data_IF_478123476655
#
_entry.id   IF_478123476655
#
_cell.length_a   1.000
_cell.length_b   1.000
_cell.length_c   1.000
_cell.angle_alpha   90.00
_cell.angle_beta   90.00
_cell.angle_gamma   90.00
#
_symmetry.space_group_name_H-M   'P 1'
#
loop_
_entity.id
_entity.type
_entity.pdbx_description
1 polymer ?
#
# COMPACT_ATOMS: atom_id res chain seq x y z
N UNK A 1 16.33 -21.07 17.06
CA UNK A 1 15.00 -20.16 17.37
C UNK A 1 14.70 -19.15 15.77
N UNK A 2 15.49 -18.43 15.90
CA UNK A 2 15.39 -17.46 14.56
C UNK A 2 14.73 -17.41 12.83
N UNK A 3 15.50 -18.64 13.16
CA UNK A 3 15.59 -18.88 11.62
C UNK A 3 14.42 -20.06 11.34
N UNK A 4 13.56 -20.08 12.14
CA UNK A 4 12.55 -21.29 12.50
C UNK A 4 11.23 -20.25 12.60
N UNK A 5 10.99 -18.83 12.95
CA UNK A 5 10.16 -17.86 13.28
C UNK A 5 10.68 -17.38 11.65
N UNK A 6 11.26 -17.02 11.32
CA UNK A 6 11.73 -16.56 9.73
C UNK A 6 11.16 -17.39 8.98
N UNK A 7 11.33 -18.77 8.50
CA UNK A 7 10.75 -19.54 7.81
C UNK A 7 9.45 -19.23 7.99
N UNK A 8 9.18 -19.55 8.86
CA UNK A 8 7.42 -19.63 9.48
C UNK A 8 6.69 -18.55 8.91
N UNK A 9 7.12 -17.33 9.01
CA UNK A 9 6.48 -15.70 8.76
C UNK A 9 6.92 -15.83 7.18
N UNK A 10 8.10 -16.32 6.73
CA UNK A 10 8.07 -16.17 4.95
C UNK A 10 7.18 -17.63 3.97
N UNK A 11 6.71 -18.44 4.95
CA UNK A 11 5.80 -19.47 4.78
C UNK A 11 4.22 -18.85 4.83
N UNK A 12 3.93 -18.16 5.88
CA UNK A 12 2.85 -17.28 6.06
C UNK A 12 2.60 -16.38 5.56
N UNK A 13 3.20 -15.43 4.73
CA UNK A 13 3.37 -15.04 3.72
C UNK A 13 2.96 -15.08 2.36
N UNK A 14 3.69 -16.36 1.72
CA UNK A 14 3.69 -16.96 0.32
C UNK A 14 2.03 -17.75 0.30
N UNK A 15 1.66 -18.38 1.58
CA UNK A 15 0.16 -18.64 1.63
C UNK A 15 -0.17 -17.73 1.78
N UNK A 16 -0.56 -16.47 2.54
CA UNK A 16 -1.18 -15.38 2.51
C UNK A 16 -1.52 -15.12 0.89
N UNK A 17 -0.57 -14.86 0.13
CA UNK A 17 -0.47 -14.08 -0.78
C UNK A 17 -1.46 -15.55 -2.38
N UNK A 18 -0.97 -16.78 -1.85
CA UNK A 18 -1.28 -17.32 -2.75
C UNK A 18 -2.92 -17.84 -2.72
N UNK A 19 -3.54 -18.32 -1.30
CA UNK A 19 -4.87 -18.42 -1.49
C UNK A 19 -5.72 -16.99 -0.94
N UNK A 20 -5.09 -16.63 0.13
CA UNK A 20 -5.78 -15.31 -0.24
C UNK A 20 -5.99 -14.13 -0.71
N UNK A 21 -4.90 -14.03 -1.78
CA UNK A 21 -4.89 -13.50 -2.82
C UNK A 21 -4.91 -14.00 -3.86
N UNK A 22 -5.12 -15.00 -4.29
CA UNK A 22 -6.02 -15.81 -5.07
C UNK A 22 -7.62 -16.18 -4.97
N UNK A 23 -7.63 -15.77 -3.86
CA UNK A 23 -9.45 -16.16 -3.22
C UNK A 23 -9.84 -14.53 -3.81
N UNK A 24 -9.42 -13.50 -3.45
CA UNK A 24 -9.73 -12.31 -3.66
C UNK A 24 -9.41 -12.15 -5.49
N UNK A 25 -8.83 -11.88 -6.17
CA UNK A 25 -8.78 -12.47 -7.14
C UNK A 25 -9.57 -13.24 -7.64
N UNK A 26 -10.46 -14.30 -7.53
CA UNK A 26 -11.39 -14.96 -7.83
C UNK A 26 -12.76 -14.08 -7.86
N UNK A 27 -12.40 -13.72 -6.28
CA UNK A 27 -13.91 -13.08 -5.57
C UNK A 27 -14.12 -11.83 -6.57
N UNK A 28 -12.87 -10.77 -7.06
CA UNK A 28 -12.91 -9.48 -7.84
C UNK A 28 -13.46 -9.70 -9.03
N UNK A 29 -13.32 -10.93 -9.63
CA UNK A 29 -13.41 -11.25 -10.63
C UNK A 29 -12.04 -10.63 -12.03
N UNK A 30 -10.80 -10.58 -11.32
CA UNK A 30 -9.88 -10.30 -12.10
C UNK A 30 -9.59 -11.07 -13.20
N UNK A 31 -9.55 -10.58 -14.59
CA UNK A 31 -9.53 -11.10 -16.12
C UNK A 31 -8.01 -10.34 -16.64
N UNK A 32 -7.09 -10.78 -16.83
CA UNK A 32 -5.76 -11.01 -17.22
C UNK A 32 -5.82 -10.00 -19.16
N UNK A 33 -6.51 -10.78 -19.54
CA UNK A 33 -7.36 -10.13 -21.02
C UNK A 33 -8.13 -8.69 -21.09
N UNK A 34 -8.04 -8.32 -19.99
CA UNK A 34 -8.59 -6.36 -19.91
C UNK A 34 -7.65 -6.09 -20.21
N UNK A 35 -7.70 -4.90 -21.19
CA UNK A 35 -7.03 -3.83 -21.70
C UNK A 35 -6.77 -2.78 -20.02
N UNK A 36 -5.77 -2.84 -19.98
CA UNK A 36 -5.40 -1.74 -18.41
C UNK A 36 -6.23 0.08 -19.16
N UNK A 37 -6.21 0.89 -18.21
CA UNK A 37 -5.85 2.42 -18.90
C UNK A 37 -4.68 3.04 -19.50
N UNK A 38 -3.82 2.15 -19.06
CA UNK A 38 -2.83 2.81 -19.08
C UNK A 38 -2.51 2.39 -21.35
N UNK A 39 -3.36 1.35 -21.37
CA UNK A 39 -2.98 0.82 -22.88
C UNK A 39 -4.40 2.06 -23.52
N UNK A 40 -5.32 1.45 -23.63
CA UNK A 40 -6.78 2.11 -23.53
C UNK A 40 -6.72 3.28 -23.93
N UNK A 41 -6.52 4.01 -22.87
CA UNK A 41 -6.30 5.87 -22.89
C UNK A 41 -4.84 6.44 -23.30
N UNK A 42 -3.82 5.67 -23.79
CA UNK A 42 -2.53 6.25 -24.27
C UNK A 42 -2.41 7.26 -24.83
N UNK A 43 -2.28 8.00 -24.09
CA UNK A 43 -1.58 9.51 -23.95
C UNK A 43 -0.50 10.31 -24.61
N UNK A 44 0.90 9.29 -24.05
CA UNK A 44 2.56 9.69 -24.41
C UNK A 44 2.73 10.21 -22.97
N UNK A 45 2.16 10.90 -21.74
CA UNK A 45 1.96 11.42 -20.85
C UNK A 45 1.32 10.90 -19.39
N UNK A 46 -0.02 11.16 -19.33
CA UNK A 46 -0.36 10.29 -18.33
C UNK A 46 -0.73 8.67 -18.02
N UNK A 47 -0.77 8.64 -19.42
CA UNK A 47 -1.75 6.66 -19.48
C UNK A 47 -0.35 6.42 -20.67
N UNK A 48 1.01 5.86 -19.90
CA UNK A 48 1.83 5.02 -20.60
C UNK A 48 2.12 3.74 -20.09
N UNK A 49 2.02 2.41 -20.31
CA UNK A 49 2.25 1.25 -20.39
C UNK A 49 3.55 0.81 -19.66
N UNK A 50 3.58 0.29 -18.70
CA UNK A 50 4.87 0.14 -18.33
C UNK A 50 6.07 -0.74 -19.00
N UNK A 51 6.66 -1.16 -19.75
CA UNK A 51 7.71 -1.74 -19.95
C UNK A 51 8.12 -3.01 -19.59
N UNK A 52 8.00 -2.90 -18.01
CA UNK A 52 7.89 -4.13 -17.14
C UNK A 52 7.58 -4.24 -15.53
N UNK A 53 7.35 -5.03 -15.23
CA UNK A 53 6.49 -5.28 -13.96
C UNK A 53 7.16 -4.47 -12.99
N UNK A 54 8.18 -4.56 -12.91
CA UNK A 54 9.53 -4.20 -11.84
C UNK A 54 9.32 -2.71 -11.69
N UNK A 55 9.20 -2.17 -12.67
CA UNK A 55 8.55 -0.84 -12.73
C UNK A 55 7.58 0.24 -11.96
N UNK A 56 6.12 -1.00 -12.09
CA UNK A 56 4.99 -0.51 -11.41
C UNK A 56 5.35 -0.96 -9.89
N UNK A 57 6.11 -2.23 -9.54
CA UNK A 57 6.50 -2.94 -8.51
C UNK A 57 7.18 -1.89 -7.27
N UNK A 58 8.66 -1.61 -8.19
CA UNK A 58 9.30 -0.73 -7.87
C UNK A 58 8.13 1.18 -7.19
N UNK A 59 7.66 1.28 -8.28
CA UNK A 59 6.92 2.44 -7.92
C UNK A 59 6.31 2.21 -6.40
N UNK A 60 5.30 1.39 -6.63
CA UNK A 60 4.35 1.14 -5.33
C UNK A 60 5.32 0.79 -4.50
N UNK A 61 6.37 0.00 -4.40
CA UNK A 61 7.40 -0.42 -2.94
C UNK A 61 7.89 0.84 -2.71
N UNK A 62 8.07 1.82 -3.28
CA UNK A 62 8.62 3.22 -3.01
C UNK A 62 7.36 4.31 -2.34
N UNK A 63 6.08 4.28 -2.53
CA UNK A 63 5.37 4.96 -2.01
C UNK A 63 4.54 3.66 -1.02
N UNK A 64 4.76 2.99 -0.36
CA UNK A 64 5.02 2.70 0.64
C UNK A 64 5.79 2.40 1.70
N UNK A 65 7.23 1.99 1.61
CA UNK A 65 8.59 1.94 1.99
C UNK A 65 8.78 3.38 2.52
N UNK A 66 8.56 3.96 3.40
CA UNK A 66 8.70 4.81 4.45
C UNK A 66 9.25 5.15 6.01
N UNK A 67 9.47 5.84 6.40
CA UNK A 67 9.60 5.44 8.29
C UNK A 67 8.58 4.96 9.06
N UNK A 68 7.60 5.11 8.17
CA UNK A 68 6.31 4.71 9.14
C UNK A 68 6.25 2.89 9.26
N UNK A 69 6.46 2.10 8.60
CA UNK A 69 7.45 0.78 8.39
C UNK A 69 8.56 0.77 9.50
N UNK A 70 9.57 1.50 9.93
CA UNK A 70 10.32 1.14 10.42
C UNK A 70 9.79 1.43 11.89
N UNK A 71 9.46 2.73 11.98
CA UNK A 71 9.33 3.01 13.47
C UNK A 71 7.71 2.30 14.06
N UNK A 72 6.79 1.88 13.15
CA UNK A 72 5.72 1.56 13.76
C UNK A 72 6.24 -0.05 14.56
N UNK A 73 6.85 -0.73 13.97
CA UNK A 73 7.29 -2.24 14.62
C UNK A 73 8.45 -1.91 15.73
N UNK A 74 9.08 -0.61 15.67
CA UNK A 74 9.98 -0.40 17.18
C UNK A 74 9.15 -0.19 18.05
N UNK A 75 8.10 0.81 18.04
CA UNK A 75 7.06 1.10 19.27
C UNK A 75 6.34 0.12 19.26
N UNK A 76 5.78 -0.43 18.57
CA UNK A 76 5.33 -2.04 18.74
C UNK A 76 5.85 -2.94 19.60
N UNK A 77 6.87 -3.73 19.17
CA UNK A 77 8.06 -4.17 20.08
C UNK A 77 8.10 -3.86 21.21
N UNK A 78 8.23 -2.50 21.71
CA UNK A 78 8.68 -1.71 23.29
C UNK A 78 7.34 -1.91 23.68
N UNK A 79 5.81 -1.64 23.28
CA UNK A 79 4.73 -1.83 23.65
C UNK A 79 4.04 -3.54 24.34
N UNK A 80 4.53 -4.33 23.06
CA UNK A 80 4.24 -5.78 23.12
C UNK A 80 4.75 -6.22 22.99
N UNK A 81 6.16 -6.50 23.23
CA UNK A 81 7.30 -7.45 22.91
C UNK A 81 7.15 -7.98 21.51
N UNK A 82 8.53 -9.06 21.43
CA UNK A 82 8.29 -9.52 20.09
C UNK A 82 7.37 -10.14 19.18
N UNK A 83 6.63 -11.09 20.05
CA UNK A 83 5.93 -11.96 19.31
C UNK A 83 4.20 -11.37 19.18
N UNK A 84 3.98 -10.20 19.71
CA UNK A 84 2.85 -9.66 19.40
C UNK A 84 3.38 -8.07 18.50
N UNK A 85 4.46 -7.72 18.31
CA UNK A 85 4.49 -7.31 16.72
C UNK A 85 4.81 -7.97 15.87
N UNK A 86 5.06 -9.35 15.69
CA UNK A 86 5.22 -9.97 15.01
C UNK A 86 4.00 -10.49 14.33
N UNK A 87 3.30 -10.92 15.21
CA UNK A 87 1.87 -11.15 14.97
C UNK A 87 0.83 -10.38 14.17
N UNK A 88 0.92 -8.79 14.78
CA UNK A 88 0.70 -7.45 14.49
C UNK A 88 1.10 -7.56 12.59
N UNK A 89 2.13 -7.32 12.50
CA UNK A 89 2.78 -7.54 11.03
C UNK A 89 2.35 -8.74 10.40
N UNK A 90 2.33 -9.48 10.42
CA UNK A 90 1.99 -10.23 9.86
C UNK A 90 0.78 -10.44 9.56
N UNK A 91 0.04 -10.61 10.07
CA UNK A 91 -1.69 -10.79 10.19
C UNK A 91 -2.29 -9.49 9.77
N UNK A 92 -1.70 -8.29 10.20
CA UNK A 92 -1.73 -6.48 9.36
C UNK A 92 -1.81 -6.65 8.11
N UNK A 93 -0.70 -7.05 8.01
CA UNK A 93 -0.10 -7.12 6.61
C UNK A 93 -1.08 -7.83 5.44
N UNK A 94 -1.35 -8.97 5.86
CA UNK A 94 -1.98 -10.25 4.85
C UNK A 94 -3.87 -9.88 5.00
N UNK A 95 -4.51 -9.10 6.33
CA UNK A 95 -6.21 -9.06 6.31
C UNK A 95 -6.26 -7.61 6.27
N UNK A 96 -5.36 -6.65 6.23
CA UNK A 96 -5.60 -5.13 6.65
C UNK A 96 -5.07 -4.35 5.09
N UNK A 97 -3.46 -4.57 5.20
CA UNK A 97 -3.06 -3.42 4.26
C UNK A 97 -3.05 -4.33 2.83
N UNK A 98 -2.81 -5.21 2.55
CA UNK A 98 -2.86 -6.21 1.47
C UNK A 98 -4.27 -6.55 0.89
N UNK A 99 -5.54 -6.75 1.75
CA UNK A 99 -6.53 -6.67 0.83
C UNK A 99 -6.71 -4.85 0.49
N UNK A 100 -6.78 -4.08 1.42
CA UNK A 100 -6.70 -2.25 0.79
C UNK A 100 -6.15 -1.69 -0.01
N UNK A 101 -4.81 -2.66 -0.73
CA UNK A 101 -3.89 -1.77 -1.49
C UNK A 101 -4.37 -2.54 -2.87
N UNK A 102 -4.67 -3.77 -2.61
CA UNK A 102 -5.37 -4.58 -3.95
C UNK A 102 -6.91 -3.97 -3.93
N UNK A 103 -7.66 -3.99 -3.08
CA UNK A 103 -8.92 -3.29 -3.66
C UNK A 103 -9.22 -2.31 -4.10
N UNK A 104 -8.13 -1.41 -3.84
CA UNK A 104 -7.78 0.24 -3.74
C UNK A 104 -7.62 0.54 -5.34
N UNK A 105 -6.58 -0.42 -5.98
CA UNK A 105 -6.35 -0.52 -7.20
C UNK A 105 -7.41 -1.14 -7.98
N UNK A 106 -7.74 -1.74 -7.64
CA UNK A 106 -8.58 -2.87 -8.77
C UNK A 106 -9.34 -1.86 -9.47
N UNK A 107 -10.44 -0.92 -7.87
CA UNK A 107 -11.36 0.42 -7.96
C UNK A 107 -10.97 1.16 -9.08
N UNK A 108 -9.49 1.56 -8.56
CA UNK A 108 -9.03 2.88 -9.95
C UNK A 108 -9.11 2.50 -10.84
N UNK A 109 -8.32 0.98 -11.32
CA UNK A 109 -8.03 0.28 -12.74
C UNK A 109 -9.63 0.24 -13.46
N UNK A 110 -10.67 -0.18 -12.93
CA UNK A 110 -12.02 -0.16 -13.45
C UNK A 110 -12.63 1.04 -13.69
N UNK A 111 -12.11 2.51 -12.60
CA UNK A 111 -12.67 3.47 -13.01
C UNK A 111 -11.66 4.40 -14.14
N UNK A 112 -10.89 3.88 -14.75
CA UNK A 112 -10.10 3.90 -15.82
C UNK A 112 -9.21 5.11 -15.57
N UNK A 113 -8.74 4.42 -14.09
CA UNK A 113 -7.21 5.20 -13.52
C UNK A 113 -7.35 6.11 -12.71
N UNK A 114 -8.37 6.54 -12.11
CA UNK A 114 -8.63 8.14 -11.21
C UNK A 114 -8.12 7.84 -10.10
N UNK A 115 -8.06 8.77 -9.37
CA UNK A 115 -8.03 8.11 -8.00
C UNK A 115 -9.04 8.14 -7.09
N UNK A 116 -8.86 7.63 -5.53
CA UNK A 116 -9.76 7.12 -4.96
C UNK A 116 -10.30 8.71 -4.55
N UNK A 117 -9.92 9.82 -4.22
CA UNK A 117 -10.81 10.58 -3.96
C UNK A 117 -11.81 11.37 -5.06
N UNK A 118 -11.54 11.07 -6.09
CA UNK A 118 -12.32 11.37 -7.48
C UNK A 118 -13.44 10.17 -7.61
N UNK A 119 -12.79 9.63 -7.12
CA UNK A 119 -13.94 8.06 -7.16
C UNK A 119 -15.04 8.25 -6.06
N UNK A 120 -14.85 8.90 -4.84
CA UNK A 120 -15.21 8.95 -3.49
C UNK A 120 -16.53 10.05 -4.51
N UNK A 121 -16.27 11.37 -4.90
CA UNK A 121 -17.19 12.08 -5.72
C UNK A 121 -18.13 11.34 -6.09
N UNK A 122 -17.83 10.62 -6.83
CA UNK A 122 -19.02 9.92 -8.23
C UNK A 122 -20.08 9.48 -7.29
N UNK A 123 -19.35 7.93 -6.23
CA UNK A 123 -19.78 7.04 -5.85
C UNK A 123 -20.69 6.99 -4.58
N UNK A 124 -19.97 8.07 -3.68
CA UNK A 124 -20.21 8.76 -2.55
C UNK A 124 -21.14 10.00 -2.28
N UNK A 125 -20.50 11.11 -2.83
CA UNK A 125 -20.74 12.19 -2.55
C UNK A 125 -19.61 13.36 -2.49
N UNK A 126 -20.61 14.83 -3.93
CA UNK A 126 -19.27 15.90 -3.51
C UNK A 126 -18.96 16.17 -2.07
N UNK A 127 -19.72 15.62 -1.04
CA UNK A 127 -19.22 16.61 -0.08
C UNK A 127 -18.21 15.42 0.80
N UNK A 128 -18.63 14.36 0.91
CA UNK A 128 -17.46 13.00 1.24
C UNK A 128 -16.22 13.47 0.99
N UNK A 129 -16.27 13.17 -0.35
CA UNK A 129 -14.98 13.30 -1.35
C UNK A 129 -14.22 14.85 -1.60
N UNK A 130 -14.92 15.49 -1.22
CA UNK A 130 -14.22 17.35 -0.16
C UNK A 130 -13.44 17.17 0.90
N UNK A 131 -14.22 16.50 2.08
CA UNK A 131 -13.75 15.81 3.30
C UNK A 131 -12.50 14.76 3.78
N UNK A 132 -13.08 14.35 2.76
CA UNK A 132 -11.63 12.93 2.63
C UNK A 132 -10.03 13.49 1.51
N UNK A 133 -10.77 14.70 0.45
CA UNK A 133 -9.25 15.18 -0.02
C UNK A 133 -8.40 16.37 0.68
N UNK A 134 -9.62 16.72 1.75
CA UNK A 134 -9.19 17.45 2.86
C UNK A 134 -8.09 16.67 4.17
N UNK A 135 -8.81 15.86 4.12
CA UNK A 135 -8.15 14.28 5.42
C UNK A 135 -6.63 14.22 4.79
N UNK A 136 -7.00 13.39 3.43
CA UNK A 136 -5.46 12.86 2.68
C UNK A 136 -4.53 14.18 2.54
N UNK A 137 -4.94 15.70 2.32
CA UNK A 137 -4.12 16.54 2.33
C UNK A 137 -3.46 17.02 3.39
N UNK A 138 -3.71 16.88 4.48
CA UNK A 138 -3.18 17.13 5.61
C UNK A 138 -2.66 15.98 6.11
N UNK A 139 -3.31 15.05 5.74
CA UNK A 139 -2.08 13.35 6.07
C UNK A 139 -0.79 13.13 5.63
N UNK A 140 -0.83 14.26 4.15
CA UNK A 140 0.29 14.17 3.34
C UNK A 140 0.76 15.31 3.92
N UNK A 141 0.48 16.10 4.54
CA UNK A 141 1.66 17.07 4.49
C UNK A 141 2.33 16.92 6.26
N UNK A 142 1.34 16.41 7.37
CA UNK A 142 2.08 14.95 8.33
C UNK A 142 2.70 14.23 8.38
N UNK A 143 2.72 13.56 7.69
CA UNK A 143 3.69 12.40 6.91
C UNK A 143 4.89 13.38 6.58
N UNK A 144 4.93 14.34 5.60
CA UNK A 144 6.45 15.04 5.07
C UNK A 144 7.02 15.66 6.13
N UNK A 145 6.29 16.35 6.83
CA UNK A 145 6.83 16.85 8.41
C UNK A 145 7.60 15.76 9.51
N UNK A 146 7.30 15.22 9.40
CA UNK A 146 7.28 13.59 9.93
C UNK A 146 8.45 13.36 9.31
N UNK A 147 8.65 12.92 8.26
CA UNK A 147 9.82 12.28 7.68
C UNK A 147 11.20 13.74 7.78
N UNK A 148 10.75 14.61 7.28
CA UNK A 148 11.64 16.10 7.45
C UNK A 148 12.32 15.96 8.85
N UNK A 149 11.43 15.88 9.81
CA UNK A 149 11.99 16.07 11.49
C UNK A 149 13.20 14.53 11.70
N UNK A 150 12.46 13.10 11.17
CA UNK A 150 13.04 12.17 11.46
C UNK A 150 14.25 12.29 10.41
N UNK A 151 14.51 12.58 9.58
CA UNK A 151 15.85 12.94 8.38
C UNK A 151 16.84 14.12 9.40
N UNK A 152 16.20 14.81 9.69
CA UNK A 152 16.96 15.88 10.42
C UNK A 152 17.78 15.35 11.94
N UNK A 153 17.16 14.67 12.38
CA UNK A 153 17.43 14.07 14.12
C UNK A 153 18.80 13.15 13.20
N UNK A 154 18.50 12.22 12.36
CA UNK A 154 19.69 11.25 11.76
C UNK A 154 20.41 11.97 11.80
N UNK A 155 20.69 13.18 11.01
CA UNK A 155 21.43 13.80 10.41
C UNK A 155 22.68 14.52 11.48
N UNK A 156 21.69 15.25 12.38
CA UNK A 156 22.31 15.59 14.14
C UNK A 156 23.24 14.92 14.71
N UNK A 157 22.36 13.11 14.92
CA UNK A 157 22.93 12.20 15.68
C UNK A 157 24.20 11.34 15.10
N UNK A 158 23.97 11.56 13.44
CA UNK A 158 25.32 10.78 12.96
C UNK A 158 25.73 11.69 11.69
N UNK A 159 26.52 12.83 12.50
CA UNK A 159 27.16 13.61 11.35
C UNK A 159 27.55 12.70 10.06
#
# INVERSE_FOLDING_TARGET
MSTVVFIGVLVTFILGYKIYGGYLSKLLEINKDNPTPAIVKYDGSDFVPAKNWMILFGHHFASIAGAGPIVGPVLAYMSWGWLGTLLWIVLGTIFMGGIHDFLSLVISVREGGQTIGNISKEYISLRASKVFLGFLWFALVIVIAVFASLCAKSFISQP
#
